data_IF_502790946915
#
_entry.id   IF_502790946915
#
_cell.length_a   1.000
_cell.length_b   1.000
_cell.length_c   1.000
_cell.angle_alpha   90.00
_cell.angle_beta   90.00
_cell.angle_gamma   90.00
#
_symmetry.space_group_name_H-M   'P 1'
#
loop_
_entity.id
_entity.type
_entity.pdbx_description
1 polymer ?
#
# COMPACT_ATOMS: atom_id res chain seq x y z
N UNK A 1 -10.96 26.05 -26.56
CA UNK A 1 -10.16 25.31 -26.89
C UNK A 1 -9.37 25.56 -26.01
N UNK A 2 -9.27 24.60 -24.52
CA UNK A 2 -8.01 24.42 -23.95
C UNK A 2 -7.52 23.00 -23.27
N UNK A 3 -7.09 22.52 -24.57
CA UNK A 3 -6.29 20.86 -24.90
C UNK A 3 -5.24 21.43 -25.64
N UNK A 4 -4.58 21.38 -25.47
CA UNK A 4 -3.05 21.40 -26.70
C UNK A 4 -2.29 20.46 -26.34
N UNK A 5 -1.60 19.53 -28.00
CA UNK A 5 -1.50 18.78 -27.61
C UNK A 5 0.05 18.73 -28.52
N UNK A 6 0.75 17.95 -28.01
CA UNK A 6 2.24 18.44 -28.05
C UNK A 6 2.98 16.58 -28.53
N UNK A 7 4.09 16.97 -28.87
CA UNK A 7 5.38 15.57 -28.39
C UNK A 7 5.84 15.94 -27.67
N UNK A 8 5.97 14.69 -26.41
CA UNK A 8 6.49 14.52 -25.30
C UNK A 8 7.71 15.51 -25.01
N UNK A 9 7.77 16.21 -24.43
CA UNK A 9 9.20 17.28 -24.37
C UNK A 9 10.39 16.46 -23.53
N UNK A 10 10.33 15.22 -23.10
CA UNK A 10 11.18 14.57 -22.17
C UNK A 10 11.98 13.27 -22.55
N UNK A 11 11.00 13.20 -24.25
CA UNK A 11 11.12 11.48 -25.01
C UNK A 11 11.33 12.06 -26.22
N UNK A 12 11.80 11.03 -26.97
CA UNK A 12 11.49 11.45 -28.41
C UNK A 12 10.61 10.66 -28.84
N UNK A 13 9.46 11.30 -29.57
CA UNK A 13 8.17 10.54 -30.70
C UNK A 13 7.91 11.18 -31.82
N UNK A 14 7.44 10.43 -32.81
CA UNK A 14 7.16 10.84 -34.35
C UNK A 14 5.53 11.38 -34.44
N UNK A 15 4.60 10.97 -33.38
CA UNK A 15 3.42 11.62 -33.28
C UNK A 15 3.09 12.61 -31.73
N UNK A 16 2.38 13.26 -32.14
CA UNK A 16 2.13 14.17 -30.79
C UNK A 16 1.49 13.31 -30.08
N UNK A 17 1.84 13.05 -28.55
CA UNK A 17 1.03 12.11 -27.75
C UNK A 17 1.00 12.93 -26.39
N UNK A 18 1.56 14.04 -26.11
CA UNK A 18 1.13 14.39 -24.43
C UNK A 18 0.11 15.86 -24.79
N UNK A 19 -0.78 15.90 -24.10
CA UNK A 19 -1.83 16.81 -24.13
C UNK A 19 -1.88 17.45 -22.35
N UNK A 20 -2.12 19.13 -22.63
CA UNK A 20 -1.85 19.71 -21.94
C UNK A 20 -3.29 20.41 -21.57
N UNK A 21 -3.89 20.31 -20.42
CA UNK A 21 -5.02 20.73 -19.87
C UNK A 21 -5.15 22.42 -19.50
N UNK A 22 -5.04 23.81 -20.27
CA UNK A 22 -5.06 24.69 -19.64
C UNK A 22 -5.73 25.21 -18.23
N UNK A 23 -6.97 24.65 -18.79
CA UNK A 23 -8.03 24.97 -17.69
C UNK A 23 -8.23 24.49 -16.54
N UNK A 24 -7.48 23.17 -16.34
CA UNK A 24 -7.55 22.12 -15.62
C UNK A 24 -5.98 22.22 -14.63
N UNK A 25 -5.06 22.75 -15.30
CA UNK A 25 -3.76 22.81 -15.39
C UNK A 25 -3.01 21.45 -14.46
N UNK A 26 -3.65 20.50 -15.55
CA UNK A 26 -3.15 19.31 -15.73
C UNK A 26 -2.60 18.48 -17.52
N UNK A 27 -1.52 17.73 -17.56
CA UNK A 27 -1.34 17.25 -18.26
C UNK A 27 -1.30 15.50 -18.36
N UNK A 28 -1.53 15.05 -19.66
CA UNK A 28 -1.68 13.63 -19.77
C UNK A 28 -0.18 13.30 -20.93
N UNK A 29 0.26 12.19 -20.59
CA UNK A 29 1.01 11.85 -21.76
C UNK A 29 -0.06 9.92 -22.57
N UNK A 30 -0.10 10.02 -23.49
CA UNK A 30 -0.84 9.09 -23.69
C UNK A 30 0.44 7.73 -24.18
N UNK A 31 1.67 8.22 -24.51
CA UNK A 31 2.72 7.10 -24.72
C UNK A 31 2.83 6.82 -24.01
N UNK A 32 2.58 7.41 -22.31
CA UNK A 32 3.28 6.52 -21.32
C UNK A 32 2.50 5.95 -19.97
N UNK A 33 1.31 6.49 -20.65
CA UNK A 33 0.02 6.09 -19.55
C UNK A 33 0.05 7.13 -18.37
N UNK A 34 0.71 8.40 -17.92
CA UNK A 34 0.79 8.81 -16.96
C UNK A 34 0.44 10.52 -17.39
N UNK A 35 0.41 11.42 -16.12
CA UNK A 35 -0.52 12.60 -16.24
C UNK A 35 -0.23 13.18 -14.98
N UNK A 36 -0.69 14.12 -14.82
CA UNK A 36 -1.10 14.88 -13.25
C UNK A 36 -0.50 16.60 -13.66
N UNK A 37 -0.05 17.40 -12.50
CA UNK A 37 -0.30 18.47 -12.66
C UNK A 37 1.42 19.38 -12.59
N UNK A 38 1.71 20.69 -12.62
CA UNK A 38 3.09 20.86 -12.71
C UNK A 38 4.08 20.56 -12.20
N UNK A 39 3.88 20.35 -10.70
CA UNK A 39 4.94 19.26 -9.87
C UNK A 39 5.26 18.49 -10.61
N UNK A 40 4.59 17.26 -10.70
CA UNK A 40 4.48 16.31 -11.40
C UNK A 40 4.84 15.94 -12.80
N UNK A 41 5.14 17.26 -13.56
CA UNK A 41 5.21 17.74 -14.55
C UNK A 41 7.10 18.12 -14.77
N UNK A 42 7.34 18.60 -13.54
CA UNK A 42 8.79 19.19 -13.49
C UNK A 42 9.32 17.68 -12.99
N UNK A 43 8.63 16.90 -11.76
CA UNK A 43 9.47 15.74 -11.70
C UNK A 43 10.31 14.65 -12.64
N UNK A 44 9.51 15.13 -13.77
CA UNK A 44 9.82 14.43 -15.04
C UNK A 44 11.10 14.77 -15.87
N UNK A 45 11.01 16.51 -15.56
CA UNK A 45 12.22 16.75 -15.92
C UNK A 45 13.27 16.43 -15.06
N UNK A 46 13.42 16.63 -13.99
CA UNK A 46 14.00 16.83 -12.66
C UNK A 46 14.41 15.68 -12.40
N UNK A 47 13.76 14.48 -12.76
CA UNK A 47 14.16 12.87 -12.42
C UNK A 47 13.81 12.95 -11.19
N UNK A 48 12.81 13.59 -10.41
CA UNK A 48 12.76 13.63 -9.29
C UNK A 48 11.26 13.00 -8.78
N UNK A 49 10.83 12.80 -7.93
CA UNK A 49 9.41 12.79 -6.72
C UNK A 49 9.63 13.40 -5.48
N UNK A 50 11.05 14.38 -5.60
CA UNK A 50 11.19 15.42 -4.31
C UNK A 50 9.86 16.86 -4.52
N UNK A 51 9.24 17.08 -3.63
CA UNK A 51 8.37 18.06 -3.58
C UNK A 51 9.71 19.60 -4.37
N UNK A 52 10.36 19.78 -3.11
CA UNK A 52 11.10 20.78 -2.86
C UNK A 52 12.21 20.60 -4.55
N UNK A 53 12.59 19.84 -4.79
CA UNK A 53 13.66 19.94 -6.05
C UNK A 53 12.31 20.25 -7.67
N UNK A 54 11.01 19.88 -7.55
CA UNK A 54 10.08 20.15 -8.54
C UNK A 54 9.84 21.42 -8.48
N UNK A 55 9.28 21.86 -7.07
CA UNK A 55 9.76 23.34 -7.27
C UNK A 55 10.51 24.28 -7.42
N UNK A 56 11.92 23.91 -7.29
CA UNK A 56 13.13 24.70 -8.01
C UNK A 56 13.21 24.61 -9.19
N UNK A 57 12.66 23.76 -9.63
CA UNK A 57 12.77 23.47 -11.06
C UNK A 57 12.22 24.50 -12.02
N UNK A 58 10.69 24.24 -11.50
CA UNK A 58 9.58 25.16 -12.11
C UNK A 58 10.00 26.74 -11.77
N UNK A 59 10.01 27.14 -10.35
CA UNK A 59 10.69 28.57 -10.17
C UNK A 59 12.15 29.09 -10.90
N UNK A 60 13.06 27.80 -11.38
CA UNK A 60 14.09 28.60 -12.18
C UNK A 60 13.83 28.39 -13.45
N UNK A 61 12.62 27.40 -14.01
CA UNK A 61 11.74 27.35 -15.66
C UNK A 61 10.80 28.70 -15.61
N UNK A 62 10.79 28.92 -14.12
CA UNK A 62 9.75 30.55 -14.73
C UNK A 62 10.68 32.02 -14.69
N UNK A 63 12.09 31.64 -14.52
CA UNK A 63 13.03 32.94 -13.91
C UNK A 63 12.53 33.52 -12.96
N UNK A 64 11.55 33.08 -12.18
CA UNK A 64 11.64 33.31 -10.14
C UNK A 64 12.89 33.62 -9.85
N UNK A 65 13.06 34.36 -9.06
CA UNK A 65 13.80 34.45 -7.79
C UNK A 65 12.64 33.91 -6.33
N UNK A 66 12.83 32.36 -5.61
CA UNK A 66 12.26 32.37 -4.61
C UNK A 66 12.83 32.86 -3.58
N UNK A 67 12.38 34.14 -3.39
CA UNK A 67 12.55 34.99 -2.11
C UNK A 67 11.66 34.42 -0.80
N UNK A 68 12.55 33.06 0.14
CA UNK A 68 11.83 32.95 0.92
C UNK A 68 10.94 33.83 2.12
N UNK A 69 11.39 34.91 1.97
CA UNK A 69 10.91 35.61 2.78
C UNK A 69 9.47 36.43 2.87
N UNK A 70 9.10 35.89 1.32
CA UNK A 70 8.03 36.60 0.47
C UNK A 70 6.87 35.48 1.16
N UNK A 71 7.37 34.55 1.38
CA UNK A 71 6.07 33.38 1.73
C UNK A 71 5.48 33.50 3.11
N UNK A 72 4.39 33.83 2.98
CA UNK A 72 3.82 33.79 4.40
C UNK A 72 4.30 32.54 5.27
N UNK A 73 4.69 32.40 6.37
CA UNK A 73 4.90 31.00 6.99
C UNK A 73 3.67 30.29 7.12
N UNK A 74 3.43 29.52 6.15
CA UNK A 74 2.32 28.81 6.31
C UNK A 74 2.22 27.93 7.34
N UNK A 75 1.62 28.42 8.50
CA UNK A 75 0.94 27.51 9.93
C UNK A 75 0.19 26.83 9.34
N UNK A 76 0.50 25.53 9.11
CA UNK A 76 -1.16 24.42 8.95
C UNK A 76 -2.16 24.59 9.98
N UNK A 77 -2.87 25.24 9.55
CA UNK A 77 -3.99 24.93 10.67
C UNK A 77 -4.30 23.98 10.48
N UNK A 78 -4.17 22.81 11.76
CA UNK A 78 -4.78 22.17 12.61
C UNK A 78 -5.45 21.19 11.97
N UNK A 79 -5.15 20.03 11.27
CA UNK A 79 -5.85 19.53 9.81
C UNK A 79 -7.46 19.01 11.02
N UNK A 80 -8.40 19.26 11.12
CA UNK A 80 -9.00 18.50 11.77
C UNK A 80 -9.56 17.19 11.50
N UNK A 81 -9.07 15.90 12.59
CA UNK A 81 -8.74 15.13 12.39
C UNK A 81 -10.59 14.35 11.97
N UNK A 82 -9.22 14.05 10.53
CA UNK A 82 -10.56 13.14 9.31
C UNK A 82 -11.30 12.13 9.64
N UNK A 83 -10.79 11.56 11.07
CA UNK A 83 -11.83 10.43 11.66
C UNK A 83 -12.11 10.88 13.19
N UNK A 84 -13.01 11.03 13.53
CA UNK A 84 -13.91 11.19 14.87
C UNK A 84 -14.20 10.42 15.48
N UNK A 85 -13.93 10.18 17.09
CA UNK A 85 -14.13 9.34 18.03
C UNK A 85 -13.95 7.72 17.35
N UNK A 86 -12.90 7.45 17.09
CA UNK A 86 -11.94 6.37 16.80
C UNK A 86 -12.28 5.00 17.92
N UNK A 87 -12.91 3.96 17.57
CA UNK A 87 -13.05 3.15 18.90
C UNK A 87 -12.92 1.42 18.37
N UNK A 88 -12.08 1.04 18.86
CA UNK A 88 -11.44 -0.07 18.55
C UNK A 88 -11.90 -1.42 19.38
N UNK A 89 -12.92 -2.14 18.99
CA UNK A 89 -13.58 -3.64 19.49
C UNK A 89 -13.09 -4.53 19.29
N UNK A 90 -13.46 -6.06 19.89
CA UNK A 90 -12.82 -7.00 19.68
C UNK A 90 -13.88 -7.28 17.89
N UNK A 91 -13.11 -7.58 16.97
CA UNK A 91 -14.02 -8.14 15.73
C UNK A 91 -14.78 -9.46 16.16
N UNK A 92 -16.32 -9.23 16.05
CA UNK A 92 -16.90 -10.26 16.59
C UNK A 92 -17.88 -10.05 15.03
N UNK A 93 -18.51 -11.81 15.11
CA UNK A 93 -19.37 -12.03 13.56
C UNK A 93 -20.29 -10.98 13.45
N UNK A 94 -20.26 -10.68 12.33
CA UNK A 94 -21.23 -9.29 11.83
C UNK A 94 -20.51 -8.97 10.10
N UNK A 95 -21.00 -8.23 8.78
CA UNK A 95 -21.05 -8.04 8.07
C UNK A 95 -19.37 -7.85 7.22
N UNK A 96 -18.36 -7.34 8.30
CA UNK A 96 -17.11 -7.30 8.23
C UNK A 96 -16.21 -9.21 7.84
N UNK A 97 -17.14 -9.46 8.86
CA UNK A 97 -16.42 -11.32 9.10
C UNK A 97 -17.02 -11.69 7.62
N UNK A 98 -18.67 -11.46 7.15
CA UNK A 98 -18.97 -11.74 6.06
C UNK A 98 -18.10 -11.63 4.50
N UNK A 99 -17.56 -10.08 4.89
CA UNK A 99 -16.17 -9.54 3.83
C UNK A 99 -15.02 -10.78 4.16
N UNK A 100 -14.81 -10.73 5.12
CA UNK A 100 -13.13 -11.70 5.39
C UNK A 100 -13.91 -13.00 4.63
N UNK A 101 -14.80 -13.93 4.98
CA UNK A 101 -14.85 -14.81 4.63
C UNK A 101 -14.98 -14.99 2.84
N UNK A 102 -15.55 -14.10 1.89
CA UNK A 102 -15.27 -13.76 0.82
C UNK A 102 -14.10 -13.67 0.12
N UNK A 103 -13.31 -13.54 1.11
CA UNK A 103 -12.00 -13.62 0.36
C UNK A 103 -11.24 -14.64 1.20
N UNK A 104 -11.75 -15.68 1.39
CA UNK A 104 -11.35 -16.60 1.76
C UNK A 104 -10.55 -16.93 3.54
N UNK A 105 -10.76 -15.78 3.99
CA UNK A 105 -9.86 -15.58 5.41
C UNK A 105 -11.11 -16.43 6.79
N UNK A 106 -10.86 -16.95 7.45
CA UNK A 106 -11.69 -17.90 8.39
C UNK A 106 -11.98 -16.38 9.80
N UNK A 107 -12.74 -16.18 10.17
CA UNK A 107 -13.27 -15.35 11.29
C UNK A 107 -12.21 -15.90 12.36
N UNK A 108 -11.29 -17.06 12.72
CA UNK A 108 -10.66 -17.23 13.59
C UNK A 108 -9.29 -17.08 13.98
N UNK A 109 -8.86 -16.94 12.32
CA UNK A 109 -7.56 -16.04 11.90
C UNK A 109 -7.75 -14.32 11.75
N UNK A 110 -8.48 -14.12 11.35
CA UNK A 110 -8.75 -12.41 11.59
C UNK A 110 -9.01 -11.78 12.77
N UNK A 111 -9.80 -12.87 14.05
CA UNK A 111 -10.59 -12.00 14.86
C UNK A 111 -9.13 -11.64 15.94
N UNK A 112 -8.19 -13.09 15.57
CA UNK A 112 -6.73 -12.85 16.60
C UNK A 112 -5.46 -11.62 16.37
N UNK A 113 -6.11 -11.01 15.02
CA UNK A 113 -5.06 -9.81 14.53
C UNK A 113 -5.60 -8.67 13.70
N UNK A 114 -6.99 -8.75 14.27
CA UNK A 114 -8.19 -7.31 13.59
C UNK A 114 -8.93 -7.06 14.78
N UNK A 115 -9.56 -5.95 14.85
CA UNK A 115 -10.41 -5.51 15.56
C UNK A 115 -11.86 -4.67 14.54
N UNK A 116 -12.84 -4.44 15.36
CA UNK A 116 -14.16 -3.91 14.21
C UNK A 116 -13.97 -2.46 14.61
N UNK A 117 -12.97 -1.19 13.86
CA UNK A 117 -13.29 0.06 14.48
C UNK A 117 -14.25 0.83 14.39
N UNK A 118 -14.74 1.29 15.00
CA UNK A 118 -15.94 2.12 14.89
C UNK A 118 -15.13 3.99 15.22
N UNK A 119 -15.90 4.88 13.72
CA UNK A 119 -15.07 5.90 13.45
C UNK A 119 -16.39 6.66 12.75
N UNK A 120 -16.33 8.44 13.16
CA UNK A 120 -17.12 9.33 12.32
C UNK A 120 -16.28 9.86 11.19
N UNK A 121 -16.96 10.28 10.40
CA UNK A 121 -16.18 11.04 9.32
C UNK A 121 -17.58 12.01 8.72
N UNK A 122 -16.86 13.45 9.13
CA UNK A 122 -18.28 14.61 8.70
C UNK A 122 -19.63 14.23 9.62
N UNK A 123 -19.14 14.04 10.49
CA UNK A 123 -20.52 13.80 11.24
C UNK A 123 -21.60 12.14 11.13
N UNK A 124 -20.88 11.31 10.25
CA UNK A 124 -21.26 10.34 9.22
C UNK A 124 -20.64 8.77 10.62
N UNK A 125 -21.42 8.07 10.90
CA UNK A 125 -20.66 6.82 11.79
C UNK A 125 -20.70 5.91 10.66
N UNK A 126 -19.48 5.78 10.97
CA UNK A 126 -18.34 4.33 9.79
C UNK A 126 -17.96 2.74 10.72
N UNK A 127 -17.82 1.71 10.02
CA UNK A 127 -17.27 0.74 11.10
C UNK A 127 -16.58 0.09 9.75
N UNK A 128 -15.20 -0.21 10.04
CA UNK A 128 -14.69 -1.09 9.26
C UNK A 128 -13.51 -2.45 10.10
N UNK A 129 -12.94 -2.95 9.52
CA UNK A 129 -12.02 -3.93 9.97
C UNK A 129 -10.75 -2.92 10.28
N UNK A 130 -10.69 -3.05 11.38
CA UNK A 130 -8.73 -2.50 11.69
C UNK A 130 -7.79 -3.31 11.76
N UNK A 131 -6.22 -3.34 10.96
CA UNK A 131 -5.88 -3.79 11.55
C UNK A 131 -4.13 -2.78 12.40
N UNK A 132 -3.96 -2.75 13.29
CA UNK A 132 -3.17 -1.79 14.53
C UNK A 132 -1.58 -1.70 13.42
N UNK A 133 -1.01 -0.61 13.59
CA UNK A 133 0.29 -0.82 13.38
C UNK A 133 0.90 -0.15 14.64
N UNK A 134 2.41 -0.13 13.76
CA UNK A 134 3.17 0.26 15.17
C UNK A 134 3.49 1.78 16.11
N UNK A 135 2.56 2.99 14.79
CA UNK A 135 2.69 4.04 15.26
C UNK A 135 1.32 4.85 16.46
N UNK A 136 0.30 3.44 16.46
CA UNK A 136 -0.93 3.26 17.51
C UNK A 136 -1.87 3.78 16.09
N UNK A 137 -1.98 3.65 15.20
CA UNK A 137 -2.74 3.83 13.82
C UNK A 137 -3.27 2.58 13.34
N UNK A 138 -4.54 2.71 12.50
CA UNK A 138 -5.06 1.42 11.98
C UNK A 138 -4.86 1.67 10.20
N UNK A 139 -4.74 0.35 10.03
CA UNK A 139 -4.78 -0.06 8.29
C UNK A 139 -6.34 -0.32 8.47
N UNK A 140 -6.75 0.00 7.08
CA UNK A 140 -8.62 -0.29 7.42
C UNK A 140 -9.25 -0.24 5.98
N UNK A 141 -10.13 -1.65 6.32
CA UNK A 141 -10.52 -2.05 4.95
C UNK A 141 -12.83 -2.06 5.79
N UNK A 142 -13.42 -2.57 4.48
CA UNK A 142 -14.27 -2.79 4.30
C UNK A 142 -14.40 -3.37 2.85
N UNK A 143 -15.51 -3.64 2.58
CA UNK A 143 -15.99 -3.99 1.16
C UNK A 143 -15.86 -3.31 0.35
N UNK A 144 -15.81 -1.64 0.74
CA UNK A 144 -15.95 -0.69 -0.06
C UNK A 144 -14.88 0.41 0.01
N UNK A 145 -14.12 0.13 1.12
CA UNK A 145 -13.10 1.61 1.66
C UNK A 145 -11.74 0.58 2.05
N UNK A 146 -11.12 1.21 1.58
CA UNK A 146 -9.30 1.14 1.95
C UNK A 146 -8.50 2.20 2.94
N UNK A 147 -7.96 2.42 3.91
CA UNK A 147 -7.66 3.58 4.25
C UNK A 147 -6.70 3.53 5.09
N UNK A 148 -6.22 4.58 6.06
CA UNK A 148 -5.76 4.30 6.84
C UNK A 148 -6.16 4.81 8.12
N UNK A 149 -6.12 4.90 9.24
CA UNK A 149 -6.53 5.57 10.17
C UNK A 149 -5.19 6.72 11.22
N UNK A 150 -4.60 7.48 10.89
CA UNK A 150 -3.12 7.77 11.36
C UNK A 150 -3.41 7.83 12.80
N UNK A 151 -1.99 7.34 13.28
CA UNK A 151 -0.70 7.85 12.02
C UNK A 151 -0.12 6.48 11.40
N UNK A 152 -0.20 6.98 10.38
CA UNK A 152 0.37 5.57 9.20
C UNK A 152 1.80 4.91 9.21
N UNK A 153 1.69 3.60 9.52
CA UNK A 153 3.51 3.35 9.43
C UNK A 153 3.04 1.65 9.43
N UNK A 154 4.17 0.99 9.37
CA UNK A 154 4.42 -0.58 9.24
C UNK A 154 3.74 -1.67 10.44
N UNK A 155 3.55 -2.41 10.64
CA UNK A 155 2.53 -3.74 11.37
C UNK A 155 3.71 -4.27 11.70
N UNK A 156 3.93 -5.04 13.11
CA UNK A 156 4.75 -6.18 13.31
C UNK A 156 4.12 -6.59 13.82
N UNK A 157 4.24 -8.60 13.51
CA UNK A 157 3.30 -9.21 14.44
C UNK A 157 4.33 -10.26 14.61
N UNK A 158 4.44 -10.10 15.86
CA UNK A 158 5.50 -11.14 16.52
C UNK A 158 5.36 -12.52 17.39
N UNK A 159 5.53 -13.73 16.81
CA UNK A 159 5.80 -15.09 17.44
C UNK A 159 6.00 -14.66 18.93
N UNK A 160 4.74 -15.31 19.28
CA UNK A 160 5.27 -15.28 21.04
C UNK A 160 6.12 -16.38 21.70
N UNK A 161 7.10 -15.98 22.56
CA UNK A 161 7.91 -16.69 22.74
C UNK A 161 9.29 -17.10 22.19
N UNK A 162 9.67 -16.17 20.94
CA UNK A 162 10.80 -17.16 20.57
C UNK A 162 11.56 -15.51 20.12
N UNK A 163 12.85 -16.00 20.13
CA UNK A 163 13.44 -14.97 19.16
C UNK A 163 13.70 -15.52 17.71
N UNK A 164 12.84 -14.58 17.13
CA UNK A 164 12.50 -15.11 15.52
C UNK A 164 13.91 -14.84 14.56
N UNK A 165 14.71 -15.43 14.47
CA UNK A 165 15.89 -15.27 12.64
C UNK A 165 14.83 -14.89 11.50
N UNK A 166 13.45 -15.05 11.05
CA UNK A 166 13.05 -15.15 10.26
C UNK A 166 11.78 -13.64 10.33
N UNK A 167 11.65 -13.26 9.33
CA UNK A 167 10.79 -12.19 8.61
C UNK A 167 9.87 -12.23 7.88
N UNK A 168 8.82 -12.66 8.04
CA UNK A 168 8.01 -12.46 6.45
C UNK A 168 7.77 -11.38 6.06
N UNK A 169 7.46 -10.71 5.18
CA UNK A 169 7.08 -9.07 4.66
C UNK A 169 5.95 -9.45 3.67
N UNK A 170 5.17 -8.71 4.37
CA UNK A 170 4.07 -8.22 3.43
C UNK A 170 3.49 -7.11 2.86
N UNK A 171 2.71 -6.86 1.41
CA UNK A 171 2.94 -5.47 1.31
C UNK A 171 1.75 -4.90 1.95
N UNK A 172 0.37 -5.96 2.11
CA UNK A 172 -1.20 -4.93 2.61
C UNK A 172 -1.18 -6.56 4.04
N UNK A 173 -2.13 -5.84 5.24
CA UNK A 173 -2.48 -7.30 6.09
C UNK A 173 -3.57 -8.19 5.77
N UNK A 174 -4.03 -7.79 4.40
CA UNK A 174 -4.89 -8.89 3.84
C UNK A 174 -4.39 -10.22 3.04
N UNK A 175 -2.82 -9.70 2.62
CA UNK A 175 -2.06 -10.89 2.31
C UNK A 175 -1.56 -11.40 3.62
N UNK A 176 -0.54 -10.67 4.59
CA UNK A 176 -0.70 -11.13 6.00
C UNK A 176 -1.96 -12.25 6.52
N UNK A 177 -3.10 -12.21 6.39
CA UNK A 177 -3.85 -12.80 6.76
C UNK A 177 -4.18 -13.83 5.99
N UNK A 178 -4.04 -14.11 4.75
CA UNK A 178 -4.19 -15.34 3.92
C UNK A 178 -3.31 -16.29 4.12
N UNK A 179 -1.58 -15.63 4.19
CA UNK A 179 -0.02 -16.22 4.77
C UNK A 179 -0.52 -17.27 5.62
N UNK A 180 -1.58 -16.28 6.90
CA UNK A 180 -1.72 -16.89 8.05
C UNK A 180 -2.98 -18.38 7.93
N UNK A 181 -3.76 -17.77 6.79
CA UNK A 181 -4.55 -18.90 6.55
C UNK A 181 -4.24 -20.06 6.27
N UNK A 182 -3.65 -20.26 5.08
CA UNK A 182 -2.40 -20.83 4.19
C UNK A 182 -1.54 -21.83 5.13
N UNK A 183 -1.11 -21.23 6.51
CA UNK A 183 -0.09 -21.47 7.64
C UNK A 183 0.90 -21.43 6.97
N UNK A 184 1.75 -20.47 6.39
CA UNK A 184 2.74 -19.98 5.44
C UNK A 184 3.95 -19.00 6.62
N UNK A 185 3.07 -18.74 7.39
CA UNK A 185 3.76 -17.45 8.02
C UNK A 185 4.63 -18.01 9.05
N UNK A 186 4.77 -19.38 9.02
CA UNK A 186 5.55 -20.32 10.11
C UNK A 186 6.02 -19.82 11.24
N UNK A 187 7.39 -20.25 11.48
CA UNK A 187 7.96 -19.30 12.64
C UNK A 187 9.25 -18.63 12.90
N UNK A 188 7.93 -17.41 12.34
CA UNK A 188 8.59 -16.03 12.07
C UNK A 188 7.76 -15.23 12.27
N UNK A 189 8.47 -13.75 12.98
CA UNK A 189 7.80 -12.44 12.59
C UNK A 189 7.23 -12.27 11.78
N UNK A 190 6.23 -11.42 11.80
CA UNK A 190 5.23 -10.66 9.99
C UNK A 190 5.27 -9.66 10.38
N UNK A 191 6.12 -8.61 8.79
CA UNK A 191 5.72 -7.26 9.09
C UNK A 191 4.95 -7.02 7.42
N UNK A 192 3.77 -6.18 7.90
CA UNK A 192 3.52 -5.11 6.96
C UNK A 192 3.38 -4.27 6.32
N UNK A 193 4.05 -3.96 5.40
CA UNK A 193 4.58 -2.73 5.28
C UNK A 193 3.08 -1.28 5.19
N UNK A 194 1.99 -1.98 4.97
CA UNK A 194 0.64 -1.58 4.56
C UNK A 194 0.71 -0.41 3.50
N UNK A 195 1.81 -0.06 2.74
CA UNK A 195 2.29 0.95 1.79
C UNK A 195 3.65 0.71 1.28
N UNK A 196 3.82 0.19 -0.37
CA UNK A 196 5.12 0.66 -0.30
C UNK A 196 6.15 1.82 0.02
N UNK A 197 5.22 3.09 0.61
CA UNK A 197 6.24 3.73 0.75
C UNK A 197 6.62 3.71 2.22
N UNK A 198 5.97 2.74 3.25
CA UNK A 198 6.51 2.48 3.96
C UNK A 198 8.09 1.53 4.12
N UNK A 199 8.86 1.47 3.48
CA UNK A 199 9.68 0.61 3.06
C UNK A 199 10.76 0.66 4.13
N UNK A 200 11.59 1.80 3.81
CA UNK A 200 12.32 2.54 4.78
C UNK A 200 12.33 2.33 5.95
N UNK A 201 11.18 2.65 6.61
CA UNK A 201 10.46 2.70 8.13
C UNK A 201 10.69 0.77 8.38
N UNK A 202 10.23 0.34 7.34
CA UNK A 202 10.07 -1.39 7.50
C UNK A 202 11.74 -2.05 7.60
N UNK A 203 12.92 -1.21 7.34
CA UNK A 203 14.22 -1.77 7.04
C UNK A 203 14.71 -2.00 8.46
N UNK A 204 14.50 -0.62 9.22
CA UNK A 204 14.67 -0.61 10.72
C UNK A 204 13.86 -1.93 11.75
N UNK A 205 13.49 -2.24 11.56
CA UNK A 205 12.78 -3.46 12.03
C UNK A 205 13.55 -4.95 11.14
N UNK A 206 13.88 -4.96 9.89
CA UNK A 206 14.39 -6.14 9.35
C UNK A 206 15.33 -6.41 9.84
N UNK A 207 16.68 -5.36 9.73
CA UNK A 207 18.19 -5.42 10.00
C UNK A 207 18.53 -6.81 11.11
N UNK A 208 17.06 -6.55 11.93
CA UNK A 208 17.55 -8.28 13.21
C UNK A 208 17.46 -9.37 12.19
N UNK A 209 17.25 -9.07 11.65
CA UNK A 209 16.27 -10.95 10.47
C UNK A 209 17.95 -11.38 10.07
N UNK A 210 17.61 -12.84 10.25
CA UNK A 210 18.91 -13.48 9.42
C UNK A 210 18.17 -14.16 8.25
N UNK A 211 17.18 -14.06 7.80
CA UNK A 211 16.08 -14.01 6.70
C UNK A 211 15.26 -13.54 6.73
N UNK A 212 14.52 -12.79 5.51
CA UNK A 212 13.57 -12.17 4.88
C UNK A 212 13.06 -12.54 3.81
N UNK A 213 11.84 -13.10 4.24
CA UNK A 213 10.52 -13.81 3.09
C UNK A 213 9.63 -12.73 2.57
N UNK A 214 10.00 -12.28 1.06
CA UNK A 214 8.91 -11.00 1.09
C UNK A 214 8.17 -11.84 -0.24
N UNK A 215 6.57 -11.72 0.69
CA UNK A 215 5.78 -11.79 -0.26
C UNK A 215 4.55 -10.32 -0.92
N UNK A 216 5.10 -10.45 -1.60
CA UNK A 216 4.87 -8.54 -2.65
C UNK A 216 3.85 -8.96 -3.56
N UNK A 217 3.24 -7.80 -3.56
CA UNK A 217 2.31 -7.66 -4.97
C UNK A 217 2.91 -8.20 -6.29
N UNK A 218 2.30 -8.68 -7.30
CA UNK A 218 3.39 -9.20 -8.89
C UNK A 218 3.01 -7.76 -9.31
N UNK A 219 3.03 -7.03 -9.11
CA UNK A 219 2.85 -5.68 -9.83
C UNK A 219 4.21 -4.58 -9.89
N UNK A 220 4.12 -3.68 -10.76
CA UNK A 220 5.31 -2.77 -10.90
C UNK A 220 6.32 -2.29 -9.35
N UNK A 221 5.22 -1.72 -8.54
CA UNK A 221 5.10 -1.11 -6.98
C UNK A 221 5.72 -2.56 -6.19
N UNK A 222 5.17 -4.09 -6.09
CA UNK A 222 6.12 -4.85 -5.76
C UNK A 222 7.07 -5.08 -6.16
N UNK A 223 7.80 -5.13 -7.23
CA UNK A 223 8.95 -5.67 -7.97
C UNK A 223 9.88 -4.40 -7.25
N UNK A 224 9.73 -3.18 -7.80
CA UNK A 224 10.48 -2.17 -7.36
C UNK A 224 10.37 -2.37 -5.64
N UNK A 225 9.88 -2.54 -4.30
CA UNK A 225 9.82 -2.95 -3.19
C UNK A 225 10.79 -4.30 -2.92
N UNK A 226 10.85 -5.08 -3.79
CA UNK A 226 11.77 -6.23 -3.72
C UNK A 226 13.27 -6.11 -3.78
N UNK A 227 13.07 -4.97 -4.92
CA UNK A 227 14.80 -4.63 -5.39
C UNK A 227 15.64 -3.82 -4.21
N UNK A 228 14.62 -3.28 -3.76
CA UNK A 228 15.33 -1.73 -2.79
C UNK A 228 15.60 -2.91 -1.58
N UNK A 229 14.66 -3.99 -1.38
CA UNK A 229 15.48 -4.99 0.14
C UNK A 229 16.54 -5.38 -0.68
N UNK A 230 16.34 -6.34 -1.94
CA UNK A 230 17.48 -6.67 -2.54
C UNK A 230 18.57 -6.52 -2.26
N UNK A 231 18.67 -5.14 -2.51
CA UNK A 231 20.01 -4.19 -2.81
C UNK A 231 20.03 -4.12 -1.05
N UNK A 232 18.88 -3.72 -0.33
CA UNK A 232 19.77 -3.91 1.48
C UNK A 232 20.15 -5.24 1.69
N UNK A 233 19.49 -5.93 1.72
CA UNK A 233 19.59 -7.44 1.99
C UNK A 233 20.42 -8.89 1.70
N UNK A 234 20.70 -8.36 0.58
CA UNK A 234 21.36 -9.33 -0.43
C UNK A 234 20.39 -10.58 -0.14
N UNK A 235 21.25 -11.54 -0.15
CA UNK A 235 20.59 -13.00 -0.05
C UNK A 235 19.83 -13.97 1.93
N UNK A 236 19.48 -12.47 2.27
CA UNK A 236 19.14 -12.89 3.54
C UNK A 236 16.93 -12.47 2.80
N UNK A 237 16.99 -11.60 1.44
CA UNK A 237 16.02 -11.05 1.41
C UNK A 237 15.37 -12.34 0.15
N UNK A 238 14.31 -12.93 0.56
CA UNK A 238 14.03 -14.20 -0.35
C UNK A 238 12.93 -13.67 -1.19
N UNK A 239 12.74 -13.71 -2.04
CA UNK A 239 11.36 -13.81 -2.93
C UNK A 239 10.50 -14.51 -2.73
N UNK A 240 9.37 -14.73 -2.63
CA UNK A 240 8.35 -16.00 -1.91
C UNK A 240 7.42 -15.91 -3.49
N UNK A 241 7.15 -14.68 -4.12
CA UNK A 241 5.96 -14.39 -5.40
C UNK A 241 6.33 -16.19 -6.60
N UNK A 242 6.96 -16.70 -5.98
CA UNK A 242 6.76 -18.36 -7.09
C UNK A 242 5.63 -18.76 -6.80
N UNK A 243 5.00 -19.02 -5.28
CA UNK A 243 4.22 -19.69 -4.20
C UNK A 243 2.75 -19.29 -5.07
N UNK A 244 2.53 -17.99 -5.36
CA UNK A 244 1.30 -17.70 -5.89
C UNK A 244 1.56 -16.85 -7.49
N UNK A 245 2.30 -17.94 -7.73
CA UNK A 245 2.33 -17.72 -9.62
C UNK A 245 0.72 -17.82 -10.27
N UNK A 246 0.42 -17.31 -11.14
CA UNK A 246 -0.30 -16.34 -12.00
C UNK A 246 -1.71 -15.71 -11.56
N UNK A 247 -1.30 -15.16 -10.36
CA UNK A 247 -2.33 -14.28 -8.84
C UNK A 247 -1.19 -13.37 -8.98
N UNK A 248 -2.24 -12.30 -8.51
CA UNK A 248 -1.34 -10.64 -8.26
C UNK A 248 -0.79 -10.39 -7.04
N UNK A 249 -1.87 -10.80 -6.28
CA UNK A 249 -1.17 -11.14 -4.64
C UNK A 249 -1.61 -12.71 -3.89
N UNK A 250 -1.15 -12.63 -2.86
CA UNK A 250 -1.64 -13.80 -1.70
C UNK A 250 -2.84 -14.34 -1.02
N UNK A 251 -3.75 -13.10 -1.70
CA UNK A 251 -4.97 -12.95 -1.03
C UNK A 251 -5.64 -13.49 -2.39
N UNK A 252 -5.13 -13.46 -3.60
CA UNK A 252 -6.12 -13.78 -4.75
C UNK A 252 -5.76 -15.65 -5.05
N UNK A 253 -4.47 -15.90 -4.81
CA UNK A 253 -3.69 -17.18 -4.42
C UNK A 253 -4.88 -17.87 -3.43
N UNK A 254 -5.23 -17.21 -2.56
CA UNK A 254 -6.12 -17.99 -0.86
C UNK A 254 -7.51 -17.91 -1.68
N UNK A 255 -8.08 -17.17 -2.58
CA UNK A 255 -9.32 -17.52 -2.88
C UNK A 255 -9.41 -18.17 -4.26
N UNK A 256 -8.40 -18.62 -4.85
CA UNK A 256 -8.45 -19.44 -5.90
C UNK A 256 -8.38 -20.66 -5.34
N UNK A 257 -7.84 -21.07 -4.61
CA UNK A 257 -7.66 -22.50 -3.59
C UNK A 257 -8.55 -23.13 -3.09
N UNK A 258 -9.19 -21.72 -2.17
CA UNK A 258 -10.73 -22.63 -1.60
C UNK A 258 -11.62 -22.95 -2.19
N UNK A 259 -11.79 -22.49 -3.84
CA UNK A 259 -12.94 -22.31 -4.49
C UNK A 259 -12.21 -23.52 -5.42
N UNK A 260 -11.14 -23.99 -5.42
CA UNK A 260 -11.16 -25.46 -6.00
C UNK A 260 -11.37 -26.53 -4.97
N UNK A 261 -10.97 -26.62 -3.60
CA UNK A 261 -11.17 -27.57 -2.53
C UNK A 261 -12.88 -27.45 -2.71
N UNK A 262 -13.30 -26.49 -2.49
CA UNK A 262 -14.76 -26.40 -2.68
C UNK A 262 -15.75 -27.28 -3.53
N UNK A 263 -15.06 -26.72 -4.84
CA UNK A 263 -16.04 -27.49 -6.20
C UNK A 263 -15.24 -29.14 -5.96
N UNK A 264 -14.38 -29.29 -5.66
CA UNK A 264 -13.31 -31.08 -5.53
C UNK A 264 -14.24 -31.66 -4.70
N UNK A 265 -14.40 -31.27 -3.27
CA UNK A 265 -15.41 -31.73 -2.22
C UNK A 265 -16.69 -31.63 -2.33
N UNK A 266 -17.83 -31.06 -3.40
CA UNK A 266 -19.33 -31.17 -4.09
C UNK A 266 -18.41 -32.17 -4.75
N UNK A 267 -17.72 -32.35 -5.63
CA UNK A 267 -17.98 -33.67 -6.66
C UNK A 267 -17.42 -34.68 -5.98
N UNK A 268 -16.99 -35.17 -4.89
CA UNK A 268 -16.95 -36.02 -4.30
C UNK A 268 -18.27 -36.77 -3.62
N UNK A 269 -18.66 -35.72 -3.45
CA UNK A 269 -20.26 -36.17 -2.02
C UNK A 269 -21.63 -36.08 -3.41
N UNK A 270 -21.43 -36.04 -5.14
CA UNK A 270 -22.25 -36.46 -5.69
C UNK A 270 -22.21 -37.54 -6.66
N UNK A 271 -20.99 -38.32 -5.99
CA UNK A 271 -20.51 -39.49 -6.02
C UNK A 271 -20.64 -40.52 -4.89
#
# INVERSE_FOLDING_TARGET
MNELWYRAPYRSERTPSFRVNVAKQLWYDFGLGKGGDIFTLAGEFAQSVDFMEQARFIAKAANMVVDRSAFPTYQPKPAEPAFEGVEAVPLLRSPLTDYLAERGIPYAVASHHCFRLNYGVRGKRYFAIGFPNMAGGYEVRSRHFKGCIPPKDVSLVKLENTAADVCSVFEGFMDFLSAATLGIVGNGDSLVLNSVSNVEKAMKHLDAYGRINCFLDRDEAGRRTLDVLGKRYGRRACDRSALYDGCKDLNEYLQLTTKKEMNNNLKIKLK
#
